data_IF_678874437797
#
_entry.id   IF_678874437797
#
_cell.length_a   1.000
_cell.length_b   1.000
_cell.length_c   1.000
_cell.angle_alpha   90.00
_cell.angle_beta   90.00
_cell.angle_gamma   90.00
#
_symmetry.space_group_name_H-M   'P 1'
#
loop_
_entity.id
_entity.type
_entity.pdbx_description
1 polymer ?
#
# COMPACT_ATOMS: atom_id res chain seq x y z
N UNK A 1 8.50 -6.28 -3.14
CA UNK A 1 9.66 -6.09 -2.64
C UNK A 1 10.51 -7.16 -2.52
N UNK A 2 11.69 -7.45 -4.00
CA UNK A 2 12.43 -7.82 -4.23
C UNK A 2 14.03 -7.31 -3.26
N UNK A 3 14.38 -8.05 -2.07
CA UNK A 3 15.38 -7.76 -1.15
C UNK A 3 16.65 -8.14 -2.07
N UNK A 4 17.65 -7.03 -2.51
CA UNK A 4 18.81 -7.52 -2.70
C UNK A 4 19.49 -6.40 -2.00
N UNK A 5 20.18 -6.75 -0.46
CA UNK A 5 21.60 -6.01 0.21
C UNK A 5 22.52 -6.43 -0.33
N UNK A 6 22.99 -5.12 -0.80
CA UNK A 6 24.76 -4.89 -0.84
C UNK A 6 25.51 -4.30 0.14
N UNK A 7 25.28 -5.35 1.75
CA UNK A 7 26.16 -5.12 3.09
C UNK A 7 26.02 -3.74 3.24
N UNK A 8 25.44 -2.55 2.81
CA UNK A 8 25.57 -1.03 3.21
C UNK A 8 24.20 -0.69 3.70
N UNK A 9 24.08 -0.50 4.72
CA UNK A 9 23.43 0.00 6.01
C UNK A 9 22.19 1.22 5.16
N UNK A 10 21.62 0.49 4.93
CA UNK A 10 20.00 1.31 3.83
C UNK A 10 20.55 2.80 4.73
N UNK A 11 20.45 3.56 3.45
CA UNK A 11 20.18 4.98 3.69
C UNK A 11 18.87 5.74 4.36
N UNK A 12 19.08 6.94 4.53
CA UNK A 12 17.70 7.31 5.26
C UNK A 12 16.82 7.65 4.31
N UNK A 13 15.38 7.45 4.54
CA UNK A 13 14.05 7.77 3.68
C UNK A 13 14.16 9.03 2.83
N UNK A 14 14.60 9.30 1.69
CA UNK A 14 14.64 10.09 0.48
C UNK A 14 13.52 11.03 0.23
N UNK A 15 12.73 9.98 0.12
CA UNK A 15 11.03 10.97 -0.85
C UNK A 15 10.20 10.30 0.33
N UNK A 16 9.37 11.30 0.27
CA UNK A 16 7.73 10.96 0.73
C UNK A 16 6.70 11.23 -0.23
N UNK A 17 5.69 10.38 -0.30
CA UNK A 17 5.31 10.44 -1.93
C UNK A 17 3.34 10.50 -0.89
N UNK A 18 2.40 11.19 -1.38
CA UNK A 18 0.99 11.46 -0.59
C UNK A 18 0.40 11.26 -2.13
N UNK A 19 -1.03 10.80 -1.78
CA UNK A 19 -1.89 10.53 -3.43
C UNK A 19 -3.32 10.51 -2.36
N UNK A 20 -3.79 11.45 -2.56
CA UNK A 20 -5.75 11.72 -2.08
C UNK A 20 -6.67 11.55 -3.02
N UNK A 21 -6.34 11.58 -3.98
CA UNK A 21 -7.47 12.62 -5.23
C UNK A 21 -6.86 11.73 -6.26
N UNK A 22 -7.84 12.16 -7.50
CA UNK A 22 -7.80 11.88 -8.86
C UNK A 22 -6.58 12.70 -9.80
N UNK A 23 -6.49 13.66 -9.76
CA UNK A 23 -5.60 14.93 -10.00
C UNK A 23 -4.41 15.45 -9.60
N UNK A 24 -4.15 15.60 -8.36
CA UNK A 24 -2.55 15.60 -7.71
C UNK A 24 -1.97 14.89 -6.50
N UNK A 25 -1.22 14.07 -6.70
CA UNK A 25 -0.51 13.75 -6.07
C UNK A 25 0.84 14.68 -5.66
N UNK A 26 1.41 14.72 -4.07
CA UNK A 26 2.44 15.05 -3.42
C UNK A 26 3.66 14.12 -3.47
N UNK A 27 4.92 14.64 -4.08
CA UNK A 27 6.32 14.24 -4.45
C UNK A 27 7.33 15.30 -3.14
N UNK A 28 7.53 14.55 -1.89
CA UNK A 28 8.13 15.59 -0.86
C UNK A 28 9.79 14.92 -0.38
N UNK A 29 10.83 15.99 -0.89
CA UNK A 29 11.92 15.24 -1.09
C UNK A 29 12.65 15.42 0.34
N UNK A 30 12.30 14.35 1.56
CA UNK A 30 12.88 15.12 2.70
C UNK A 30 13.69 14.48 3.54
N UNK A 31 14.55 13.72 1.75
CA UNK A 31 16.38 13.87 2.63
C UNK A 31 16.91 15.19 3.05
N UNK A 32 16.12 16.28 2.20
CA UNK A 32 17.52 17.55 2.17
C UNK A 32 16.53 18.04 3.22
N UNK A 33 15.22 18.42 3.07
CA UNK A 33 14.25 18.91 3.98
C UNK A 33 13.70 18.56 5.42
N UNK A 34 13.63 17.62 5.77
CA UNK A 34 13.69 16.69 6.78
C UNK A 34 12.13 16.44 6.42
N UNK A 35 11.41 16.14 7.86
CA UNK A 35 9.70 16.30 7.68
C UNK A 35 8.85 17.48 8.43
N UNK A 36 8.67 18.43 7.84
CA UNK A 36 8.01 19.13 8.40
C UNK A 36 6.57 19.28 9.34
N UNK A 37 6.53 20.16 10.19
CA UNK A 37 5.76 20.08 11.05
C UNK A 37 4.15 19.75 10.90
N UNK A 38 3.80 20.16 9.70
CA UNK A 38 2.79 19.86 9.04
C UNK A 38 2.35 18.62 8.64
N UNK A 39 3.46 18.49 7.69
CA UNK A 39 3.47 16.72 7.32
C UNK A 39 3.69 15.85 7.99
N UNK A 40 4.24 15.92 9.89
CA UNK A 40 4.08 15.38 10.92
C UNK A 40 2.76 14.85 11.25
N UNK A 41 1.96 15.97 11.28
CA UNK A 41 0.55 16.24 11.95
C UNK A 41 -0.16 15.15 10.95
N UNK A 42 0.06 15.70 9.65
CA UNK A 42 -0.66 14.79 8.91
C UNK A 42 -0.43 13.09 9.12
N UNK A 43 1.06 12.91 9.00
CA UNK A 43 1.20 11.52 8.97
C UNK A 43 0.82 10.63 10.64
N UNK A 44 0.82 11.65 11.54
CA UNK A 44 0.56 10.86 13.20
C UNK A 44 -1.13 11.15 13.42
N UNK A 45 -1.80 11.69 12.61
CA UNK A 45 -3.36 11.77 12.85
C UNK A 45 -3.83 10.42 12.75
N UNK A 46 -4.58 9.74 13.56
CA UNK A 46 -5.35 8.48 13.75
C UNK A 46 -6.21 8.56 12.57
N UNK A 47 -7.13 9.58 12.56
CA UNK A 47 -8.47 9.57 11.55
C UNK A 47 -8.11 9.83 10.12
N UNK A 48 -6.70 9.74 9.88
CA UNK A 48 -6.58 9.93 8.32
C UNK A 48 -5.59 8.77 7.77
N UNK A 49 -6.41 7.54 7.11
CA UNK A 49 -5.87 6.17 7.36
C UNK A 49 -5.41 6.05 5.80
N UNK A 50 -3.83 5.63 5.46
CA UNK A 50 -2.74 5.72 5.01
C UNK A 50 -2.42 4.34 3.92
N UNK A 51 -2.34 4.05 2.91
CA UNK A 51 -2.41 2.78 2.22
C UNK A 51 -1.22 2.68 0.96
N UNK A 52 -0.93 1.29 1.45
CA UNK A 52 0.23 1.30 0.44
C UNK A 52 0.44 -0.58 0.67
N UNK A 53 1.18 -0.65 -0.13
CA UNK A 53 1.71 -2.38 -0.25
C UNK A 53 3.11 -2.63 0.61
N UNK A 54 3.30 -3.05 1.84
CA UNK A 54 4.29 -3.19 2.56
C UNK A 54 4.54 -2.20 3.28
N UNK A 55 3.37 -1.19 3.41
CA UNK A 55 3.47 0.04 4.54
C UNK A 55 3.79 0.43 5.58
N UNK A 56 3.87 -0.80 6.44
CA UNK A 56 4.11 -1.21 7.58
C UNK A 56 6.13 -1.05 7.69
N UNK A 57 6.63 -1.43 7.04
CA UNK A 57 8.01 -1.48 6.74
C UNK A 57 8.06 -0.24 6.38
N UNK A 58 7.75 0.63 5.61
CA UNK A 58 7.82 2.02 5.53
C UNK A 58 7.93 3.04 6.31
N UNK A 59 6.39 2.99 7.17
CA UNK A 59 6.25 3.30 8.77
C UNK A 59 7.58 3.08 9.68
N UNK A 60 7.69 2.09 9.42
CA UNK A 60 9.10 1.81 10.43
C UNK A 60 9.74 2.24 10.03
N UNK A 61 10.72 2.74 9.18
CA UNK A 61 11.64 3.00 8.63
C UNK A 61 11.23 4.59 8.48
N UNK A 62 10.81 5.25 8.61
CA UNK A 62 10.24 6.67 8.63
C UNK A 62 10.41 6.71 10.05
N UNK A 63 10.23 6.21 11.27
CA UNK A 63 9.94 6.08 12.52
C UNK A 63 11.27 6.36 12.52
N UNK A 64 12.26 4.85 12.16
CA UNK A 64 13.92 5.17 12.49
C UNK A 64 14.87 6.11 12.47
N UNK A 65 14.26 6.85 10.91
CA UNK A 65 15.04 7.84 10.33
C UNK A 65 14.75 9.93 10.68
N UNK A 66 13.56 9.51 11.10
CA UNK A 66 13.00 11.09 11.64
C UNK A 66 12.07 10.67 12.55
N UNK A 67 11.84 10.00 13.31
CA UNK A 67 11.36 9.87 14.45
C UNK A 67 9.59 10.18 14.50
N UNK A 68 9.47 10.19 13.61
CA UNK A 68 7.77 10.16 13.23
C UNK A 68 7.50 8.89 12.81
N UNK A 69 5.81 9.04 14.09
CA UNK A 69 5.11 7.66 13.93
C UNK A 69 3.94 7.81 13.25
N UNK A 70 4.10 7.39 11.92
CA UNK A 70 2.96 7.30 11.24
C UNK A 70 1.94 6.63 11.97
N UNK A 71 0.49 6.82 11.66
CA UNK A 71 -0.53 6.17 12.47
C UNK A 71 -1.59 5.74 10.99
N UNK A 72 -2.66 4.80 11.33
CA UNK A 72 -4.01 4.59 11.07
C UNK A 72 -3.30 3.88 9.33
N UNK A 73 -2.85 2.81 9.53
CA UNK A 73 -2.19 1.78 7.63
C UNK A 73 -2.98 1.06 7.78
N UNK A 74 -3.46 0.92 6.57
CA UNK A 74 -3.89 -0.41 5.74
C UNK A 74 -3.26 -0.85 4.47
N UNK A 75 -2.36 -2.28 4.96
CA UNK A 75 -1.84 -3.09 3.72
C UNK A 75 -2.21 -3.40 2.76
N UNK A 76 -2.33 -3.19 1.73
CA UNK A 76 -3.15 -3.49 0.44
C UNK A 76 -3.15 -4.89 0.12
N UNK A 77 -2.11 -5.56 0.45
CA UNK A 77 -2.06 -7.36 0.52
C UNK A 77 -2.64 -7.68 1.49
N UNK A 78 -3.02 -7.18 2.63
CA UNK A 78 -3.87 -7.81 3.41
C UNK A 78 -5.08 -7.52 2.98
N UNK A 79 -5.55 -6.38 2.97
CA UNK A 79 -6.67 -6.01 2.22
C UNK A 79 -7.49 -6.80 0.93
N UNK A 80 -6.38 -7.15 0.18
CA UNK A 80 -6.45 -7.80 -1.05
C UNK A 80 -6.79 -9.18 -0.52
N UNK A 81 -6.29 -9.90 0.31
CA UNK A 81 -6.58 -11.18 0.53
C UNK A 81 -7.89 -11.41 1.61
N UNK A 82 -8.04 -10.01 2.36
CA UNK A 82 -9.46 -10.02 2.65
C UNK A 82 -10.70 -10.16 2.09
N UNK A 83 -10.54 -9.77 1.09
CA UNK A 83 -11.65 -9.27 -0.28
C UNK A 83 -11.59 -10.24 -1.48
N UNK A 84 -10.54 -10.39 -1.59
CA UNK A 84 -10.28 -11.82 -3.18
C UNK A 84 -10.53 -13.04 -2.74
N UNK A 85 -11.08 -13.67 -3.60
CA UNK A 85 -10.89 -15.57 -3.53
C UNK A 85 -9.71 -15.68 -4.09
N UNK A 86 -9.43 -16.92 -3.32
CA UNK A 86 -8.40 -17.57 -4.19
C UNK A 86 -7.13 -17.63 -3.36
N UNK A 87 -7.16 -17.86 -1.98
CA UNK A 87 -5.95 -18.27 -1.01
C UNK A 87 -5.35 -16.84 -0.45
N UNK A 88 -4.57 -17.01 0.50
CA UNK A 88 -3.67 -15.92 1.10
C UNK A 88 -2.55 -16.26 -0.04
N UNK A 89 -2.37 -14.71 -0.51
CA UNK A 89 -1.16 -14.08 -1.49
C UNK A 89 -0.35 -13.03 -1.07
N UNK A 90 1.02 -13.37 -1.53
CA UNK A 90 1.96 -12.15 -0.94
C UNK A 90 1.98 -11.04 -2.57
N UNK A 91 1.18 -9.54 -2.50
CA UNK A 91 0.64 -9.08 -3.51
C UNK A 91 2.02 -8.10 -3.72
N UNK A 92 2.11 -7.55 -4.57
CA UNK A 92 3.10 -6.18 -5.22
C UNK A 92 1.99 -5.53 -5.59
N UNK A 93 3.04 -4.33 -5.47
CA UNK A 93 1.56 -3.20 -6.26
C UNK A 93 0.86 -3.00 -7.74
N UNK A 94 2.33 -4.09 -8.33
CA UNK A 94 2.04 -4.23 -9.65
C UNK A 94 1.32 -5.23 -10.10
N UNK A 95 1.49 -6.29 -9.24
CA UNK A 95 0.55 -7.68 -9.35
C UNK A 95 -1.04 -7.18 -8.97
N UNK A 96 -0.76 -6.51 -7.61
CA UNK A 96 -2.99 -6.04 -7.41
C UNK A 96 -2.99 -5.19 -8.98
N UNK A 97 -1.96 -4.10 -8.99
CA UNK A 97 -2.51 -3.24 -10.58
C UNK A 97 -3.07 -4.07 -11.44
N UNK A 98 -2.27 -4.89 -12.38
CA UNK A 98 -2.51 -5.95 -12.91
C UNK A 98 -3.63 -6.93 -12.83
N UNK A 99 -3.74 -7.37 -11.34
CA UNK A 99 -4.93 -8.11 -11.14
C UNK A 99 -6.45 -7.38 -11.40
N UNK A 100 -6.57 -6.41 -10.30
CA UNK A 100 -7.57 -5.59 -10.13
C UNK A 100 -8.22 -4.97 -11.39
N UNK A 101 -7.53 -4.14 -12.10
CA UNK A 101 -7.41 -3.29 -13.01
C UNK A 101 -7.20 -3.74 -14.17
N UNK A 102 -6.63 -4.55 -14.47
CA UNK A 102 -6.06 -5.00 -15.97
C UNK A 102 -5.04 -4.14 -16.55
N UNK A 103 -4.40 -3.40 -15.92
CA UNK A 103 -3.23 -1.88 -16.33
C UNK A 103 -1.72 -2.87 -15.82
N UNK A 104 -0.89 -2.37 -16.19
CA UNK A 104 0.53 -2.58 -15.57
C UNK A 104 1.15 -1.15 -15.41
N UNK A 105 1.86 -1.49 -14.27
CA UNK A 105 2.84 -0.22 -13.74
C UNK A 105 4.03 -0.40 -14.37
N UNK A 106 4.39 0.68 -14.90
CA UNK A 106 5.63 0.65 -15.52
C UNK A 106 6.96 1.37 -14.53
N UNK A 107 7.29 0.44 -13.62
CA UNK A 107 8.65 -0.06 -13.32
C UNK A 107 10.22 0.04 -13.57
N UNK A 108 10.57 1.41 -14.38
CA UNK A 108 11.84 1.02 -14.97
C UNK A 108 12.97 0.56 -13.85
N UNK A 109 13.68 -0.45 -13.73
CA UNK A 109 15.05 -0.70 -12.91
C UNK A 109 15.68 0.31 -12.43
N UNK A 110 15.65 1.22 -13.11
CA UNK A 110 17.15 3.09 -13.23
C UNK A 110 16.43 3.51 -12.26
N UNK A 111 15.10 3.60 -12.44
CA UNK A 111 14.59 4.50 -11.90
C UNK A 111 14.37 4.45 -10.34
N UNK A 112 13.88 3.15 -10.55
CA UNK A 112 13.24 2.67 -9.11
C UNK A 112 14.45 2.10 -7.65
N UNK A 113 15.64 1.81 -8.58
CA UNK A 113 17.37 1.80 -8.18
C UNK A 113 17.93 3.10 -8.23
N UNK A 114 17.47 4.46 -8.57
CA UNK A 114 18.50 5.02 -9.23
C UNK A 114 18.74 5.61 -7.60
N UNK A 115 19.48 6.55 -7.74
CA UNK A 115 19.51 7.62 -6.90
C UNK A 115 18.70 8.74 -6.35
N UNK A 116 18.10 8.21 -5.14
CA UNK A 116 16.89 9.21 -4.36
C UNK A 116 17.38 10.49 -3.85
N UNK A 117 18.85 10.38 -3.43
CA UNK A 117 19.32 11.28 -2.27
C UNK A 117 19.87 12.50 -3.45
N UNK A 118 19.73 12.46 -4.82
CA UNK A 118 20.41 14.16 -5.62
C UNK A 118 19.48 14.80 -5.49
N UNK A 119 20.24 16.39 -5.26
CA UNK A 119 19.65 17.15 -4.58
C UNK A 119 18.18 17.61 -5.90
N UNK A 120 18.21 17.54 -6.86
CA UNK A 120 17.16 17.31 -8.01
C UNK A 120 16.21 16.32 -8.46
N UNK A 121 15.74 15.93 -8.54
CA UNK A 121 14.87 14.54 -8.73
C UNK A 121 14.41 14.76 -10.33
N UNK A 122 15.03 14.32 -11.05
CA UNK A 122 14.67 13.29 -12.43
C UNK A 122 12.97 13.70 -12.82
N UNK A 123 12.73 14.36 -13.61
CA UNK A 123 10.82 14.17 -14.09
C UNK A 123 10.64 12.81 -14.13
N UNK A 124 11.55 11.58 -14.78
CA UNK A 124 10.64 9.97 -14.64
C UNK A 124 11.24 9.35 -12.99
N UNK A 125 12.03 10.33 -12.27
CA UNK A 125 11.84 10.06 -10.81
C UNK A 125 10.37 10.25 -9.74
N UNK A 126 9.94 11.71 -10.56
CA UNK A 126 8.87 12.42 -10.23
C UNK A 126 7.69 11.81 -10.51
N UNK A 127 7.52 11.27 -11.58
CA UNK A 127 6.61 10.12 -12.39
C UNK A 127 6.30 9.12 -11.72
N UNK A 128 7.07 8.65 -11.50
CA UNK A 128 7.56 7.36 -10.77
C UNK A 128 7.18 7.12 -9.69
N UNK A 129 7.39 8.24 -8.77
CA UNK A 129 6.74 8.18 -7.26
C UNK A 129 5.21 9.21 -7.10
N UNK A 130 4.71 9.77 -7.73
CA UNK A 130 3.51 9.86 -7.83
C UNK A 130 2.61 8.73 -8.54
N UNK A 131 3.43 8.07 -9.96
CA UNK A 131 2.28 6.80 -9.63
C UNK A 131 2.36 6.08 -8.98
N UNK A 132 3.43 5.62 -8.25
CA UNK A 132 3.28 4.04 -7.38
C UNK A 132 2.48 5.24 -5.78
N UNK A 133 2.09 6.37 -5.66
CA UNK A 133 1.14 6.96 -4.78
C UNK A 133 -0.28 6.46 -5.22
N UNK A 134 -0.25 7.30 -6.47
CA UNK A 134 -1.78 7.07 -6.95
C UNK A 134 -2.09 6.02 -7.05
N UNK A 135 -1.64 4.64 -7.42
CA UNK A 135 -2.07 3.00 -7.63
C UNK A 135 -2.10 2.40 -6.46
N UNK A 136 -1.66 3.13 -5.42
CA UNK A 136 -1.93 2.50 -3.97
C UNK A 136 -3.12 3.29 -3.25
N UNK A 137 -3.22 4.62 -3.76
CA UNK A 137 -4.43 4.91 -3.38
C UNK A 137 -5.80 4.27 -4.31
N UNK A 138 -6.11 4.40 -5.53
CA UNK A 138 -6.94 3.75 -6.28
C UNK A 138 -6.99 2.30 -6.30
N UNK A 139 -6.39 1.76 -5.96
CA UNK A 139 -6.32 0.32 -6.00
C UNK A 139 -7.25 0.27 -4.47
N UNK A 140 -6.56 1.08 -3.48
CA UNK A 140 -7.18 1.25 -2.21
C UNK A 140 -8.89 1.29 -1.99
N UNK A 141 -9.47 2.35 -2.80
CA UNK A 141 -10.66 2.92 -3.19
C UNK A 141 -11.26 1.40 -4.37
N UNK A 142 -10.79 0.52 -5.24
CA UNK A 142 -11.41 -0.51 -5.93
C UNK A 142 -11.84 -1.49 -4.49
N UNK A 143 -10.31 -1.83 -3.75
CA UNK A 143 -10.96 -2.91 -3.16
C UNK A 143 -11.71 -2.70 -2.00
N UNK A 144 -12.09 -1.31 -1.67
CA UNK A 144 -12.95 -0.73 -0.67
C UNK A 144 -14.25 -0.73 -1.35
N UNK A 145 -14.92 -0.77 -2.41
CA UNK A 145 -15.79 -1.15 -3.33
C UNK A 145 -16.24 -2.51 -3.48
N UNK A 146 -15.28 -3.45 -3.26
CA UNK A 146 -16.07 -5.03 -3.38
C UNK A 146 -16.39 -5.74 -2.07
N UNK A 147 -17.63 -6.31 -2.18
CA UNK A 147 -18.01 -6.73 -1.57
C UNK A 147 -17.22 -7.37 -0.55
N UNK A 148 -17.56 -7.58 0.86
CA UNK A 148 -17.04 -8.81 1.70
C UNK A 148 -17.18 -10.20 0.82
N UNK A 149 -16.55 -11.39 0.95
CA UNK A 149 -16.63 -12.30 0.91
C UNK A 149 -17.49 -12.69 1.56
N UNK A 150 -18.85 -13.66 0.74
CA UNK A 150 -20.05 -14.26 1.38
C UNK A 150 -19.35 -15.05 2.52
N UNK A 151 -19.85 -14.86 3.69
CA UNK A 151 -19.43 -15.88 4.37
C UNK A 151 -20.46 -17.09 4.41
N UNK A 152 -19.97 -18.61 3.76
CA UNK A 152 -20.95 -19.73 3.31
C UNK A 152 -21.77 -19.91 4.82
N UNK A 153 -22.76 -19.49 4.31
CA UNK A 153 -23.93 -20.12 5.37
C UNK A 153 -24.07 -21.38 5.43
N UNK A 154 -23.32 -22.68 6.14
CA UNK A 154 -23.62 -23.62 6.29
C UNK A 154 -25.01 -23.95 6.90
N UNK A 155 -25.73 -23.75 6.22
CA UNK A 155 -27.41 -24.51 6.69
C UNK A 155 -27.38 -25.86 6.74
N UNK A 156 -27.19 -26.75 7.80
CA UNK A 156 -27.84 -27.95 7.82
C UNK A 156 -28.73 -28.16 7.05
N UNK A 157 -28.95 -29.02 6.60
CA UNK A 157 -30.34 -29.84 6.47
C UNK A 157 -30.38 -30.94 7.30
N UNK A 158 -31.14 -30.76 8.25
CA UNK A 158 -31.63 -31.78 9.12
C UNK A 158 -33.11 -32.26 8.63
N UNK A 159 -33.75 -32.86 7.64
CA UNK A 159 -35.07 -33.36 7.10
C UNK A 159 -34.46 -34.87 8.07
N UNK A 160 -35.45 -35.48 9.06
CA UNK A 160 -35.52 -36.22 10.10
C UNK A 160 -37.48 -36.32 9.81
N UNK A 161 -37.97 -36.99 8.38
CA UNK A 161 -39.11 -37.60 8.34
C UNK A 161 -39.53 -38.93 8.78
N UNK A 162 -40.64 -38.94 10.01
CA UNK A 162 -40.85 -40.26 10.29
C UNK A 162 -40.96 -41.40 10.37
N UNK A 163 -41.00 -41.84 11.60
CA UNK A 163 -41.77 -42.97 11.96
C UNK A 163 -42.37 -43.10 12.67
N UNK A 164 -43.66 -43.54 12.15
CA UNK A 164 -45.24 -43.56 12.81
C UNK A 164 -45.55 -44.60 14.12
N UNK A 165 -46.47 -44.19 14.87
CA UNK A 165 -47.67 -44.73 15.49
C UNK A 165 -47.23 -46.55 15.71
N UNK A 166 -47.32 -47.14 16.49
CA UNK A 166 -48.72 -47.49 17.54
C UNK A 166 -47.93 -48.47 18.66
#
# INVERSE_FOLDING_TARGET
>A
MSSMWNGVSPGKAAVMQICGETDHCHVMHIFHSGIPQSLRFLLEDPTLLKVGVGIANDAVKVFKDHNVSIKSLEDLSCLANRKLAGGPQKWGLESLTRKLISKELHKPKEIRLGNWEKFFLSKGQLDYAATDAFASWYLYKVLEGLPDPEVAACQGSETLEGVTSE
#
